data_IF_848821185375
#
_entry.id   IF_848821185375
#
_cell.length_a   1.000
_cell.length_b   1.000
_cell.length_c   1.000
_cell.angle_alpha   90.00
_cell.angle_beta   90.00
_cell.angle_gamma   90.00
#
_symmetry.space_group_name_H-M   'P 1'
#
loop_
_entity.id
_entity.type
_entity.pdbx_description
1 polymer ?
#
# COMPACT_ATOMS: atom_id res chain seq x y z
N UNK A 1 20.78 -37.36 12.14
CA UNK A 1 20.75 -36.28 12.83
C UNK A 1 21.58 -35.62 11.88
N UNK A 2 22.15 -34.27 12.49
CA UNK A 2 22.49 -33.64 11.08
C UNK A 2 24.08 -33.82 11.13
N UNK A 3 24.80 -33.91 10.15
CA UNK A 3 26.50 -33.89 9.54
C UNK A 3 26.87 -33.47 10.68
N UNK A 4 28.28 -33.68 10.92
CA UNK A 4 29.22 -32.94 11.60
C UNK A 4 29.75 -31.79 10.61
N UNK A 5 29.85 -31.83 9.66
CA UNK A 5 30.22 -31.10 8.19
C UNK A 5 29.34 -29.92 7.91
N UNK A 6 27.67 -29.93 8.59
CA UNK A 6 26.67 -28.84 8.16
C UNK A 6 27.51 -27.12 8.82
N UNK A 7 27.37 -26.09 7.70
CA UNK A 7 27.63 -25.19 8.02
C UNK A 7 25.93 -24.24 8.36
N UNK A 8 26.39 -23.80 9.53
CA UNK A 8 24.85 -22.88 10.02
C UNK A 8 24.60 -21.82 9.64
N UNK A 9 23.71 -21.00 9.06
CA UNK A 9 23.88 -19.23 8.98
C UNK A 9 23.48 -18.81 9.90
N UNK A 10 24.41 -17.66 9.75
CA UNK A 10 23.66 -16.73 11.17
C UNK A 10 23.77 -15.20 10.94
N UNK A 11 23.32 -14.18 11.91
CA UNK A 11 23.77 -12.39 11.65
C UNK A 11 25.24 -13.05 12.15
N UNK A 12 25.87 -11.74 11.83
CA UNK A 12 27.43 -11.65 12.24
C UNK A 12 27.21 -11.67 14.00
N UNK A 13 27.96 -12.19 14.90
CA UNK A 13 28.08 -12.10 15.79
C UNK A 13 27.14 -12.21 17.17
N UNK A 14 25.81 -13.25 16.04
CA UNK A 14 25.00 -13.61 16.49
C UNK A 14 23.73 -12.93 16.67
N UNK A 15 24.12 -11.39 16.17
CA UNK A 15 22.61 -10.61 16.44
C UNK A 15 21.72 -10.89 16.11
N UNK A 16 20.59 -11.25 17.11
CA UNK A 16 19.29 -10.87 17.13
C UNK A 16 19.09 -12.25 17.72
N UNK A 17 19.98 -13.39 18.21
CA UNK A 17 20.08 -14.48 18.81
C UNK A 17 19.94 -14.25 20.49
N UNK A 18 19.45 -14.99 20.72
CA UNK A 18 19.41 -15.28 22.57
C UNK A 18 20.99 -16.01 22.94
N UNK A 19 21.50 -15.18 23.89
CA UNK A 19 22.83 -15.38 24.00
C UNK A 19 23.02 -16.78 24.64
N UNK A 20 22.29 -17.69 25.24
CA UNK A 20 22.39 -18.81 25.88
C UNK A 20 23.25 -19.88 25.30
N UNK A 21 22.87 -19.63 23.50
CA UNK A 21 23.80 -20.86 22.82
C UNK A 21 25.04 -20.42 22.24
N UNK A 22 26.04 -19.44 22.34
CA UNK A 22 26.93 -18.82 22.68
C UNK A 22 27.98 -18.88 23.62
N UNK A 23 29.05 -18.87 23.28
CA UNK A 23 30.35 -19.06 24.49
C UNK A 23 31.18 -17.67 24.47
N UNK A 24 31.21 -17.24 23.17
CA UNK A 24 31.80 -16.16 23.33
C UNK A 24 31.16 -15.16 23.45
N UNK A 25 32.28 -14.06 23.98
CA UNK A 25 31.82 -12.50 24.28
C UNK A 25 32.02 -12.15 23.51
N UNK A 26 30.49 -12.36 22.18
CA UNK A 26 30.25 -10.99 21.26
C UNK A 26 29.76 -9.89 21.09
N UNK A 27 30.14 -8.70 20.91
CA UNK A 27 29.29 -7.67 21.04
C UNK A 27 28.59 -7.29 20.23
N UNK A 28 27.18 -8.10 19.48
CA UNK A 28 26.57 -7.82 18.39
C UNK A 28 25.82 -5.72 18.20
N UNK A 29 26.18 -5.94 17.63
CA UNK A 29 25.38 -4.54 17.31
C UNK A 29 25.11 -4.15 15.94
N UNK A 30 23.96 -3.41 16.36
CA UNK A 30 22.40 -3.42 15.18
C UNK A 30 23.60 -2.88 13.65
N UNK A 31 23.82 -1.48 14.27
CA UNK A 31 24.78 -1.06 12.73
C UNK A 31 25.81 -2.13 11.71
N UNK A 32 26.24 -2.84 12.72
CA UNK A 32 27.48 -3.68 12.40
C UNK A 32 26.95 -4.87 11.84
N UNK A 33 26.34 -5.62 12.39
CA UNK A 33 25.67 -7.01 12.06
C UNK A 33 24.21 -7.09 11.82
N UNK A 34 23.26 -6.18 11.21
CA UNK A 34 22.15 -5.82 10.78
C UNK A 34 22.28 -6.07 9.25
N UNK A 35 21.52 -6.68 8.49
CA UNK A 35 21.24 -7.19 7.14
C UNK A 35 20.31 -6.03 6.52
N UNK A 36 20.63 -4.86 5.42
CA UNK A 36 19.21 -3.74 5.05
C UNK A 36 19.28 -3.62 3.83
N UNK A 37 17.99 -3.89 3.16
CA UNK A 37 17.70 -3.50 2.06
C UNK A 37 16.81 -2.03 1.88
N UNK A 38 17.11 -1.45 1.47
CA UNK A 38 16.22 -0.17 1.16
C UNK A 38 15.77 -0.22 -0.43
N UNK A 39 14.51 0.01 -0.94
CA UNK A 39 13.80 0.04 -1.90
C UNK A 39 13.06 1.41 -1.96
N UNK A 40 13.05 1.65 -3.07
CA UNK A 40 12.45 3.19 -3.91
C UNK A 40 10.78 2.51 -3.79
N UNK A 41 10.15 3.27 -2.98
CA UNK A 41 8.48 2.87 -3.11
C UNK A 41 7.74 2.60 -4.12
N UNK A 42 7.81 3.28 -5.27
CA UNK A 42 6.85 3.14 -6.24
C UNK A 42 7.22 1.83 -7.41
N UNK A 43 8.89 1.61 -7.16
CA UNK A 43 8.98 0.79 -8.51
C UNK A 43 9.42 -1.00 -8.26
N UNK A 44 9.62 -0.62 -6.35
CA UNK A 44 10.49 -1.62 -5.43
C UNK A 44 11.97 -2.23 -5.94
N UNK A 45 12.34 -1.03 -6.35
CA UNK A 45 13.75 -0.95 -7.09
C UNK A 45 14.83 -1.39 -5.80
N UNK A 46 15.80 -2.36 -5.96
CA UNK A 46 16.56 -2.16 -4.89
C UNK A 46 17.67 -1.01 -4.82
N UNK A 47 17.69 0.11 -4.07
CA UNK A 47 18.68 1.60 -3.99
C UNK A 47 20.12 1.03 -3.35
N UNK A 48 19.91 0.80 -2.31
CA UNK A 48 21.08 -0.25 -1.49
C UNK A 48 20.33 -0.96 -0.33
N UNK A 49 21.26 -2.26 -0.85
CA UNK A 49 21.60 -3.55 -0.42
C UNK A 49 22.50 -3.99 0.89
N UNK A 50 22.74 -4.40 1.87
CA UNK A 50 23.62 -4.76 2.85
C UNK A 50 23.70 -6.13 3.18
N UNK A 51 23.80 -6.81 3.19
CA UNK A 51 23.45 -7.94 3.48
C UNK A 51 24.58 -8.78 4.06
N UNK A 52 24.97 -9.16 5.23
CA UNK A 52 25.25 -10.02 6.09
C UNK A 52 25.46 -11.17 6.77
N UNK A 53 26.13 -12.03 6.52
CA UNK A 53 25.83 -13.34 7.06
C UNK A 53 27.40 -13.64 7.47
N UNK A 54 26.87 -14.41 8.74
CA UNK A 54 27.58 -15.26 9.55
C UNK A 54 27.68 -16.66 9.07
N UNK A 55 29.14 -17.44 8.70
CA UNK A 55 29.43 -19.19 8.32
C UNK A 55 29.71 -19.74 9.89
N UNK A 56 28.88 -20.65 10.49
CA UNK A 56 29.36 -21.29 11.56
C UNK A 56 29.30 -22.61 11.45
N UNK A 57 30.00 -23.65 12.17
CA UNK A 57 29.67 -24.69 12.22
C UNK A 57 29.52 -25.20 13.58
N UNK A 58 29.27 -26.75 14.02
CA UNK A 58 29.13 -27.19 14.63
C UNK A 58 29.71 -28.04 15.32
N UNK A 59 30.20 -27.60 16.45
CA UNK A 59 31.17 -28.83 16.84
C UNK A 59 31.64 -29.40 18.38
N UNK A 60 32.03 -30.38 18.75
CA UNK A 60 32.28 -30.80 20.14
C UNK A 60 33.43 -29.90 20.70
N UNK A 61 33.30 -29.47 22.16
CA UNK A 61 34.39 -28.39 22.35
C UNK A 61 34.77 -28.64 24.06
N UNK A 62 35.92 -29.06 24.22
CA UNK A 62 35.65 -29.48 25.60
C UNK A 62 35.54 -28.35 26.14
N UNK A 63 35.31 -28.46 27.59
CA UNK A 63 35.49 -27.15 28.88
C UNK A 63 36.80 -26.92 29.14
N UNK A 64 37.37 -25.91 28.77
CA UNK A 64 38.41 -25.37 29.25
C UNK A 64 38.60 -24.69 30.68
N UNK A 65 39.45 -25.00 31.58
CA UNK A 65 39.49 -24.85 33.31
C UNK A 65 40.75 -23.57 32.49
N UNK A 66 40.85 -22.36 32.86
CA UNK A 66 42.09 -21.01 33.59
C UNK A 66 43.12 -22.01 34.22
N UNK A 67 44.07 -21.78 34.30
CA UNK A 67 44.69 -22.28 35.11
C UNK A 67 45.26 -20.89 36.18
N UNK A 68 45.51 -20.83 37.09
CA UNK A 68 46.62 -19.60 37.80
C UNK A 68 47.40 -19.16 36.76
N UNK A 69 48.33 -19.50 36.34
CA UNK A 69 49.25 -19.10 35.45
C UNK A 69 49.06 -18.65 34.18
N UNK A 70 47.59 -18.41 33.61
CA UNK A 70 47.08 -17.94 32.33
C UNK A 70 46.69 -19.45 31.44
N UNK A 71 47.69 -20.32 31.87
CA UNK A 71 47.37 -21.25 30.71
C UNK A 71 45.69 -21.80 30.75
N UNK A 72 45.66 -22.85 29.90
CA UNK A 72 44.21 -23.11 29.33
C UNK A 72 44.26 -24.91 29.36
N UNK A 73 43.71 -25.54 30.03
CA UNK A 73 43.20 -27.08 30.03
C UNK A 73 42.21 -27.55 29.75
N UNK A 74 42.14 -28.67 28.98
CA UNK A 74 40.64 -29.45 28.88
C UNK A 74 40.24 -29.80 30.50
N UNK A 75 39.17 -29.35 30.78
CA UNK A 75 38.79 -30.01 32.23
C UNK A 75 38.29 -31.28 32.23
N UNK A 76 38.20 -32.22 31.07
CA UNK A 76 38.17 -33.71 31.01
C UNK A 76 36.81 -34.23 31.40
N UNK A 77 35.66 -33.16 31.44
CA UNK A 77 34.31 -33.48 31.19
C UNK A 77 33.58 -32.87 29.70
N UNK A 78 32.44 -34.25 29.95
CA UNK A 78 32.08 -34.54 28.28
C UNK A 78 32.13 -33.06 28.16
N UNK A 79 32.56 -33.11 26.30
CA UNK A 79 33.13 -32.21 25.55
C UNK A 79 31.14 -31.83 25.00
N UNK A 80 30.96 -30.74 25.06
CA UNK A 80 29.62 -29.49 24.19
C UNK A 80 29.53 -29.52 23.24
N UNK A 81 28.34 -29.63 22.33
CA UNK A 81 28.00 -29.16 21.04
C UNK A 81 28.00 -27.93 20.67
N UNK A 82 29.08 -26.80 20.08
CA UNK A 82 28.55 -25.67 20.17
C UNK A 82 28.78 -25.24 18.96
N UNK A 83 28.22 -23.93 18.22
CA UNK A 83 28.28 -22.94 17.06
C UNK A 83 29.51 -22.08 17.16
N UNK A 84 30.78 -22.89 16.31
CA UNK A 84 31.90 -21.98 15.98
C UNK A 84 31.59 -21.36 14.59
N UNK A 85 32.12 -19.70 14.85
CA UNK A 85 31.77 -19.18 13.67
C UNK A 85 33.20 -19.09 13.50
N UNK A 86 33.27 -19.36 11.89
CA UNK A 86 33.91 -19.72 11.05
C UNK A 86 34.41 -18.07 10.67
N UNK A 87 33.65 -17.36 9.38
CA UNK A 87 33.52 -16.30 8.87
C UNK A 87 32.52 -15.58 8.61
N UNK A 88 32.34 -14.10 8.39
CA UNK A 88 31.35 -13.55 7.63
C UNK A 88 31.66 -12.83 6.59
N UNK A 89 30.36 -12.36 6.23
CA UNK A 89 30.51 -11.99 4.72
C UNK A 89 29.91 -10.45 4.61
N UNK A 90 30.68 -9.40 4.48
CA UNK A 90 29.40 -8.23 4.36
C UNK A 90 29.34 -7.55 2.49
N UNK A 91 27.93 -7.79 1.79
CA UNK A 91 28.00 -7.69 0.59
C UNK A 91 27.30 -6.40 0.91
N UNK A 92 28.17 -5.02 0.19
CA UNK A 92 27.32 -3.99 0.52
C UNK A 92 27.02 -3.69 -1.77
N UNK A 93 25.60 -3.51 -1.90
CA UNK A 93 25.40 -3.33 -3.21
C UNK A 93 24.83 -1.79 -3.08
N UNK A 94 25.32 -0.78 -3.64
CA UNK A 94 24.79 0.37 -4.01
C UNK A 94 24.49 0.92 -5.23
N UNK A 95 23.17 0.95 -6.07
CA UNK A 95 23.01 2.07 -7.01
C UNK A 95 24.46 3.55 -7.36
N UNK A 96 24.71 3.44 -8.48
CA UNK A 96 25.75 4.63 -8.97
C UNK A 96 24.42 5.21 -9.47
N UNK A 97 25.10 6.73 -9.08
CA UNK A 97 24.43 7.77 -9.23
C UNK A 97 23.75 8.31 -10.54
N UNK A 98 24.51 8.02 -11.63
CA UNK A 98 23.58 7.85 -13.16
C UNK A 98 22.56 6.82 -12.67
N UNK A 99 22.53 5.26 -12.67
CA UNK A 99 21.04 5.03 -12.07
C UNK A 99 20.32 5.26 -11.67
N UNK A 100 20.21 5.82 -10.10
CA UNK A 100 20.19 6.49 -8.91
C UNK A 100 18.96 7.72 -10.49
N UNK A 101 19.82 8.63 -10.76
CA UNK A 101 19.46 9.61 -11.28
C UNK A 101 18.19 8.95 -12.53
N UNK A 102 18.47 8.25 -13.28
CA UNK A 102 17.26 7.41 -14.45
C UNK A 102 16.59 6.79 -13.47
N UNK A 103 16.64 6.21 -12.63
CA UNK A 103 15.73 5.86 -11.31
C UNK A 103 14.10 7.11 -10.95
N UNK A 104 15.07 7.98 -10.38
CA UNK A 104 14.44 9.09 -9.84
C UNK A 104 13.64 9.62 -11.36
N UNK A 105 13.98 9.58 -12.34
CA UNK A 105 13.52 10.35 -13.38
C UNK A 105 12.12 9.66 -14.25
N UNK A 106 12.51 8.32 -13.86
CA UNK A 106 11.23 7.57 -14.16
C UNK A 106 10.22 7.53 -12.96
N UNK A 107 10.80 7.43 -11.87
CA UNK A 107 9.50 7.68 -10.43
C UNK A 107 8.79 8.78 -10.48
N UNK A 108 9.51 9.87 -10.80
CA UNK A 108 8.69 11.35 -11.45
C UNK A 108 8.04 11.21 -12.41
N UNK A 109 8.19 10.25 -13.44
CA UNK A 109 7.15 10.82 -14.72
C UNK A 109 5.97 9.75 -14.11
N UNK A 110 6.36 8.54 -13.72
CA UNK A 110 5.29 7.18 -13.05
C UNK A 110 3.91 8.04 -12.08
N UNK A 111 4.76 9.19 -11.01
CA UNK A 111 4.07 9.98 -9.88
C UNK A 111 2.85 10.73 -10.47
N UNK A 112 3.80 11.75 -11.87
CA UNK A 112 2.63 12.36 -12.25
C UNK A 112 1.60 11.72 -13.23
N UNK A 113 2.06 10.80 -13.76
CA UNK A 113 0.99 9.88 -14.47
C UNK A 113 -0.02 9.00 -13.51
N UNK A 114 0.11 8.76 -12.03
CA UNK A 114 0.02 8.27 -11.46
C UNK A 114 -1.32 9.69 -11.07
N UNK A 115 -0.99 10.66 -10.40
CA UNK A 115 -1.75 12.05 -10.40
C UNK A 115 -2.38 12.67 -11.20
N UNK A 116 -2.50 12.71 -12.48
CA UNK A 116 -3.04 12.94 -13.90
C UNK A 116 -4.56 11.90 -14.14
N UNK A 117 -3.88 10.30 -13.74
CA UNK A 117 -5.24 9.69 -14.08
C UNK A 117 -6.27 9.73 -12.90
N UNK A 118 -5.79 9.72 -11.49
CA UNK A 118 -6.96 10.64 -10.63
C UNK A 118 -7.91 11.65 -11.01
N UNK A 119 -6.76 12.69 -11.41
CA UNK A 119 -7.81 13.78 -12.14
C UNK A 119 -8.76 13.55 -13.29
N UNK A 120 -8.11 12.55 -14.17
CA UNK A 120 -9.39 11.97 -15.02
C UNK A 120 -10.61 11.37 -15.16
N UNK A 121 -10.38 10.56 -13.21
CA UNK A 121 -11.45 10.13 -12.35
C UNK A 121 -12.33 10.35 -12.23
N UNK A 122 -11.75 11.60 -11.20
CA UNK A 122 -12.66 12.63 -10.88
C UNK A 122 -13.25 13.27 -11.74
N UNK A 123 -12.95 13.89 -13.11
CA UNK A 123 -13.53 14.75 -13.92
C UNK A 123 -14.59 13.83 -14.58
N UNK A 124 -14.45 12.34 -14.94
CA UNK A 124 -15.19 11.65 -15.31
C UNK A 124 -16.40 11.77 -14.31
N UNK A 125 -16.36 11.49 -13.04
CA UNK A 125 -17.51 11.20 -12.04
C UNK A 125 -18.62 12.40 -11.95
N UNK A 126 -17.22 13.93 -12.32
CA UNK A 126 -18.44 14.93 -11.97
C UNK A 126 -19.18 15.11 -13.58
N UNK A 127 -18.68 14.58 -14.92
CA UNK A 127 -19.27 14.48 -15.94
C UNK A 127 -20.64 13.67 -16.13
N UNK A 128 -20.51 12.21 -15.25
CA UNK A 128 -21.90 11.67 -14.79
C UNK A 128 -22.55 12.38 -14.28
N UNK A 129 -22.34 13.43 -12.90
CA UNK A 129 -23.27 13.66 -12.14
C UNK A 129 -23.98 14.85 -13.09
N UNK A 130 -23.03 15.72 -13.61
CA UNK A 130 -23.53 16.70 -14.36
C UNK A 130 -24.80 16.15 -15.29
N UNK A 131 -24.44 15.43 -16.07
CA UNK A 131 -25.40 14.35 -16.85
C UNK A 131 -26.77 13.99 -16.61
N UNK A 132 -26.58 13.17 -15.40
CA UNK A 132 -27.86 13.06 -14.65
C UNK A 132 -28.54 14.18 -13.57
N UNK A 133 -27.76 15.33 -13.60
CA UNK A 133 -28.52 16.72 -13.31
C UNK A 133 -29.47 17.49 -14.32
N UNK A 134 -28.49 17.46 -15.36
CA UNK A 134 -29.23 18.00 -17.04
C UNK A 134 -30.45 16.86 -17.47
N UNK A 135 -30.29 16.10 -17.27
CA UNK A 135 -31.62 14.84 -17.04
C UNK A 135 -32.23 15.24 -16.83
N UNK A 136 -32.65 15.07 -14.92
CA UNK A 136 -33.52 15.54 -14.18
C UNK A 136 -34.21 17.08 -14.49
N UNK A 137 -33.80 18.33 -15.09
CA UNK A 137 -33.67 19.36 -15.23
C UNK A 137 -35.05 19.20 -16.77
N UNK A 138 -34.43 18.34 -17.46
CA UNK A 138 -35.24 17.77 -18.50
C UNK A 138 -36.45 17.48 -18.68
N UNK A 139 -36.63 16.64 -17.32
CA UNK A 139 -37.99 15.84 -17.08
C UNK A 139 -38.47 17.15 -16.43
N UNK A 140 -38.31 17.73 -15.38
CA UNK A 140 -39.32 18.50 -14.68
C UNK A 140 -39.52 19.72 -15.85
N UNK A 141 -38.60 20.12 -16.63
CA UNK A 141 -39.62 20.91 -17.66
C UNK A 141 -40.12 20.08 -18.77
N UNK A 142 -40.24 19.51 -18.87
CA UNK A 142 -41.30 18.43 -19.41
C UNK A 142 -42.76 18.43 -18.71
N UNK A 143 -42.33 18.15 -17.55
CA UNK A 143 -43.74 17.53 -17.18
C UNK A 143 -44.56 19.17 -16.61
N UNK A 144 -43.47 20.50 -15.93
CA UNK A 144 -44.07 21.97 -16.58
C UNK A 144 -44.80 21.93 -17.47
N UNK A 145 -44.14 21.58 -18.72
CA UNK A 145 -45.03 22.38 -20.07
C UNK A 145 -45.84 20.92 -20.27
N UNK A 146 -45.94 20.22 -19.63
CA UNK A 146 -47.65 19.64 -19.96
C UNK A 146 -48.43 19.65 -18.92
N UNK A 147 -47.75 20.43 -17.68
CA UNK A 147 -49.22 21.19 -16.47
C UNK A 147 -49.72 22.08 -17.50
N UNK A 148 -48.89 22.99 -18.03
CA UNK A 148 -49.26 24.22 -18.25
C UNK A 148 -50.32 23.92 -19.62
N UNK A 149 -49.83 23.34 -20.42
CA UNK A 149 -50.96 22.68 -21.42
C UNK A 149 -52.18 21.87 -20.77
N UNK A 150 -52.02 21.14 -20.06
CA UNK A 150 -53.56 20.81 -19.36
C UNK A 150 -54.38 22.14 -18.88
N UNK A 151 -53.69 22.99 -18.11
CA UNK A 151 -54.27 24.13 -16.97
C UNK A 151 -55.34 24.68 -18.64
N UNK A 152 -54.15 25.17 -19.66
CA UNK A 152 -54.55 25.78 -20.79
C UNK A 152 -56.25 25.37 -21.38
N UNK A 153 -56.61 23.95 -21.12
CA UNK A 153 -57.42 23.09 -22.07
C UNK A 153 -58.89 23.54 -20.85
N UNK A 154 -58.24 23.12 -19.19
CA UNK A 154 -59.02 22.89 -18.30
C UNK A 154 -59.91 24.95 -18.67
N UNK A 155 -58.63 25.46 -18.91
CA UNK A 155 -59.37 27.06 -19.00
C UNK A 155 -60.41 27.37 -19.65
N UNK A 156 -59.98 26.88 -20.68
CA UNK A 156 -60.94 27.14 -22.23
C UNK A 156 -62.38 26.29 -22.31
N UNK A 157 -61.91 24.94 -21.57
CA UNK A 157 -63.56 24.48 -21.19
C UNK A 157 -64.27 25.31 -20.34
N UNK A 158 -63.81 25.17 -19.74
CA UNK A 158 -64.43 26.22 -18.47
C UNK A 158 -65.14 27.95 -18.66
N UNK A 159 -64.55 28.71 -19.91
CA UNK A 159 -64.66 30.24 -20.73
C UNK A 159 -66.33 29.11 -21.66
N UNK A 160 -65.76 28.34 -22.22
CA UNK A 160 -67.02 27.83 -23.36
C UNK A 160 -68.35 26.88 -22.50
N UNK A 161 -67.96 26.89 -21.69
CA UNK A 161 -68.74 26.39 -20.46
C UNK A 161 -69.94 27.43 -19.84
N UNK A 162 -69.38 28.54 -19.69
CA UNK A 162 -69.72 29.55 -18.98
C UNK A 162 -70.55 30.37 -20.39
N UNK A 163 -69.83 30.09 -21.59
CA UNK A 163 -70.78 31.27 -22.57
C UNK A 163 -71.69 30.47 -23.36
N UNK A 164 -71.87 28.74 -22.85
CA UNK A 164 -73.14 28.51 -23.75
C UNK A 164 -74.03 28.51 -22.15
N UNK A 165 -73.89 28.80 -21.05
CA UNK A 165 -74.96 28.95 -19.76
C UNK A 165 -75.76 30.11 -19.94
N UNK A 166 -75.20 31.24 -20.33
CA UNK A 166 -75.48 32.53 -20.99
C UNK A 166 -76.32 32.87 -21.44
N UNK A 167 -75.94 31.98 -23.07
CA UNK A 167 -76.72 32.29 -24.22
C UNK A 167 -78.14 31.15 -24.07
N UNK A 168 -78.32 30.58 -23.01
CA UNK A 168 -79.63 29.62 -22.37
C UNK A 168 -80.11 30.54 -21.44
N UNK A 169 -79.39 31.72 -20.62
CA UNK A 169 -80.51 32.20 -20.17
C UNK A 169 -80.69 33.59 -21.04
N UNK A 170 -80.72 33.96 -22.06
CA UNK A 170 -80.94 35.00 -22.95
C UNK A 170 -82.19 34.30 -23.63
N UNK A 171 -81.94 32.99 -23.99
CA UNK A 171 -82.79 32.70 -24.77
C UNK A 171 -84.43 32.56 -24.11
N UNK A 172 -84.35 31.99 -22.55
CA UNK A 172 -85.25 31.95 -22.06
C UNK A 172 -85.83 32.97 -21.63
N UNK A 173 -85.45 34.44 -21.53
CA UNK A 173 -86.59 35.26 -21.10
C UNK A 173 -86.91 35.64 -22.37
N UNK A 174 -86.17 35.25 -23.21
CA UNK A 174 -87.53 35.56 -25.06
C UNK A 174 -88.59 34.18 -25.04
N UNK A 175 -89.20 34.14 -24.04
CA UNK A 175 -90.33 33.14 -23.65
C UNK A 175 -91.56 33.66 -22.48
N UNK A 176 -91.03 34.78 -22.14
CA UNK A 176 -92.30 35.89 -21.22
C UNK A 176 -92.93 36.93 -22.62
#
# INVERSE_FOLDING_TARGET
EIPEETVFLSKPHFYGHNSSSTNINFKPNFHQHESTIYFEPLTGTPIRAQLRIQLNTNAWIDRLRLNPDGSTDPTGTRAIRRFVPMVWIDQLINLNDETMYRLKSVTSILGKLHNVHQLFKLSYIIFICLLLISILIIIELFMFNRRNKMNKNVLYQVSKDQEKELLSINNGDNLR
#
